data_IF_008861227267
#
_entry.id   IF_008861227267
#
_cell.length_a   1.000
_cell.length_b   1.000
_cell.length_c   1.000
_cell.angle_alpha   90.00
_cell.angle_beta   90.00
_cell.angle_gamma   90.00
#
_symmetry.space_group_name_H-M   'P 1'
#
loop_
_entity.id
_entity.type
_entity.pdbx_description
1 polymer ?
#
# COMPACT_ATOMS: atom_id res chain seq x y z
N UNK A 1 10.22 -8.78 -11.80
CA UNK A 1 10.69 -7.58 -10.47
C UNK A 1 9.41 -6.24 -10.77
N UNK A 2 8.85 -6.66 -10.41
CA UNK A 2 7.55 -5.37 -10.45
C UNK A 2 7.15 -5.35 -9.11
N UNK A 3 6.76 -6.61 -8.64
CA UNK A 3 5.99 -6.52 -7.52
C UNK A 3 6.98 -5.67 -5.86
N UNK A 4 8.28 -5.86 -6.36
CA UNK A 4 9.28 -5.46 -5.23
C UNK A 4 9.12 -3.76 -5.29
N UNK A 5 9.34 -2.96 -6.34
CA UNK A 5 8.88 -1.80 -6.44
C UNK A 5 8.20 -1.41 -6.15
N UNK A 6 6.99 -2.24 -6.16
CA UNK A 6 6.01 -1.87 -5.93
C UNK A 6 5.37 -1.20 -4.42
N UNK A 7 6.12 -3.19 -3.29
CA UNK A 7 5.69 -2.95 -1.97
C UNK A 7 7.00 -1.67 -1.39
N UNK A 8 8.14 -1.29 -1.89
CA UNK A 8 9.10 -0.21 -1.42
C UNK A 8 8.24 0.92 -1.84
N UNK A 9 7.85 1.31 -2.48
CA UNK A 9 7.35 2.57 -2.54
C UNK A 9 5.93 2.86 -1.96
N UNK A 10 5.38 1.82 -1.70
CA UNK A 10 4.15 1.62 -1.11
C UNK A 10 4.44 1.55 0.10
N UNK A 11 5.62 1.48 0.75
CA UNK A 11 6.27 1.90 2.30
C UNK A 11 6.55 2.88 2.60
N UNK A 12 7.19 3.45 1.29
CA UNK A 12 7.91 5.09 1.40
C UNK A 12 6.36 6.07 1.42
N UNK A 13 5.48 5.65 0.62
CA UNK A 13 4.43 6.45 0.80
C UNK A 13 3.78 6.52 2.34
N UNK A 14 3.44 5.40 3.16
CA UNK A 14 3.10 5.20 4.13
C UNK A 14 3.57 5.68 4.97
N UNK A 15 5.11 5.78 4.84
CA UNK A 15 6.00 6.44 6.09
C UNK A 15 5.58 7.81 6.07
N UNK A 16 5.78 8.30 7.88
CA UNK A 16 5.16 9.92 7.81
C UNK A 16 3.66 10.26 7.44
N UNK A 17 3.02 9.79 7.28
CA UNK A 17 1.62 9.42 7.30
C UNK A 17 1.19 9.00 8.39
N UNK A 18 0.00 9.54 8.94
CA UNK A 18 -1.02 9.15 9.58
C UNK A 18 -1.92 7.68 9.35
N UNK A 19 -2.31 6.61 10.42
CA UNK A 19 -3.25 5.99 10.00
C UNK A 19 -4.36 6.20 9.00
N UNK A 20 -4.96 7.33 9.03
CA UNK A 20 -5.90 7.45 7.70
C UNK A 20 -5.35 7.95 6.89
N UNK A 21 -4.20 8.73 6.33
CA UNK A 21 -3.84 8.68 5.09
C UNK A 21 -3.17 7.95 4.63
N UNK A 22 -2.61 7.02 5.44
CA UNK A 22 -2.53 5.35 4.93
C UNK A 22 -3.34 4.62 4.61
N UNK A 23 -4.71 4.82 5.01
CA UNK A 23 -5.54 4.08 4.71
C UNK A 23 -6.40 4.68 2.93
N UNK A 24 -6.17 5.80 3.11
CA UNK A 24 -6.92 6.24 1.56
C UNK A 24 -5.60 5.95 0.73
N UNK A 25 -4.47 5.40 0.82
CA UNK A 25 -3.35 4.80 -0.67
C UNK A 25 -4.50 3.63 -1.10
N UNK A 26 -4.77 3.90 -2.06
CA UNK A 26 -5.44 3.12 -2.68
C UNK A 26 -4.74 2.50 -4.08
N UNK A 27 -5.08 1.52 -4.95
CA UNK A 27 -4.54 1.20 -6.26
C UNK A 27 -3.78 2.55 -7.03
N UNK A 28 -5.43 3.37 -7.30
CA UNK A 28 -5.27 4.71 -8.33
C UNK A 28 -4.13 5.58 -7.85
N UNK A 29 -3.97 5.65 -6.40
CA UNK A 29 -2.66 6.47 -5.70
C UNK A 29 -1.62 5.56 -6.61
N UNK A 30 -1.29 4.41 -5.86
CA UNK A 30 -0.01 3.80 -6.09
C UNK A 30 0.33 3.74 -7.67
N UNK A 31 -0.30 3.40 -8.21
CA UNK A 31 -0.97 3.36 -10.04
C UNK A 31 -0.57 4.93 -10.35
N UNK A 32 -0.77 6.16 -9.77
CA UNK A 32 -0.57 7.44 -10.06
C UNK A 32 0.95 7.82 -9.68
N UNK A 33 1.55 7.19 -8.53
CA UNK A 33 2.91 7.39 -8.20
C UNK A 33 3.55 6.45 -9.78
N UNK A 34 3.72 5.43 -9.84
CA UNK A 34 3.92 4.85 -10.93
C UNK A 34 4.09 4.64 -12.18
N UNK A 35 3.50 6.63 -11.96
CA UNK A 35 3.58 7.01 -14.08
C UNK A 35 3.33 6.59 -15.14
N UNK A 36 2.03 5.33 -14.70
CA UNK A 36 1.37 4.60 -16.25
C UNK A 36 2.43 3.60 -16.37
N UNK A 37 2.62 2.38 -15.63
CA UNK A 37 2.91 1.01 -15.95
C UNK A 37 1.65 0.35 -17.04
N UNK A 38 2.30 -0.40 -18.00
CA UNK A 38 1.53 -0.34 -19.38
C UNK A 38 0.53 -1.17 -18.84
N UNK A 39 -0.78 -1.13 -19.26
CA UNK A 39 -2.03 -1.89 -18.84
C UNK A 39 -2.12 -3.49 -18.88
N UNK A 40 -1.56 -4.18 -19.35
CA UNK A 40 -0.41 -5.69 -19.59
C UNK A 40 -0.30 -5.97 -17.86
N UNK A 41 -0.41 -5.63 -16.99
CA UNK A 41 0.09 -6.08 -15.77
C UNK A 41 -0.35 -5.76 -14.62
N UNK A 42 -1.36 -5.25 -14.25
CA UNK A 42 -2.48 -4.53 -13.46
C UNK A 42 -2.59 -5.79 -12.15
N UNK A 43 -2.02 -7.42 -12.50
CA UNK A 43 -2.45 -7.98 -11.32
C UNK A 43 -1.75 -7.67 -10.36
N UNK A 44 -0.53 -7.11 -10.78
CA UNK A 44 0.31 -6.86 -9.66
C UNK A 44 0.40 -5.83 -8.97
N UNK A 45 -0.41 -4.72 -9.75
CA UNK A 45 -0.45 -3.34 -8.87
C UNK A 45 -2.00 -3.44 -7.76
N UNK A 46 -2.76 -4.67 -7.73
CA UNK A 46 -3.98 -4.86 -6.80
C UNK A 46 -3.17 -5.50 -5.26
N UNK A 47 -2.14 -6.17 -5.10
CA UNK A 47 -1.92 -6.74 -4.40
C UNK A 47 -1.19 -5.54 -3.66
N UNK A 48 -0.34 -4.64 -4.08
CA UNK A 48 0.17 -3.57 -3.10
C UNK A 48 -0.76 -2.88 -2.52
N UNK A 49 -1.36 -2.18 -2.32
CA UNK A 49 -2.18 -1.40 -1.03
C UNK A 49 -3.23 -2.71 -0.38
N UNK A 50 -3.39 -3.73 -1.07
CA UNK A 50 -4.17 -4.83 -0.28
C UNK A 50 -3.42 -5.55 0.93
N UNK A 51 -2.26 -5.52 0.50
CA UNK A 51 -1.41 -5.43 1.88
C UNK A 51 -1.01 -4.55 2.75
N UNK A 52 -0.81 -3.45 2.39
CA UNK A 52 -0.62 -1.90 3.05
C UNK A 52 -1.81 -1.94 3.82
N UNK A 53 -2.97 -2.17 3.43
CA UNK A 53 -4.76 -1.98 4.27
C UNK A 53 -4.59 -3.25 5.07
N UNK A 54 -4.11 -4.66 4.74
CA UNK A 54 -3.99 -5.85 5.79
C UNK A 54 -3.17 -5.30 6.69
N UNK A 55 -1.76 -4.79 6.47
CA UNK A 55 -0.55 -4.37 7.83
C UNK A 55 -1.28 -3.47 8.34
N UNK A 56 -2.03 -2.15 8.09
CA UNK A 56 -2.75 -1.55 9.18
C UNK A 56 -3.56 -2.05 9.81
N UNK A 57 -4.62 -2.75 9.19
CA UNK A 57 -5.09 -3.48 9.83
C UNK A 57 -4.83 -4.14 11.28
N UNK A 58 -3.90 -5.16 10.72
CA UNK A 58 -2.66 -6.14 11.69
C UNK A 58 -2.32 -4.75 12.90
N UNK A 59 -1.61 -3.86 12.06
CA UNK A 59 -1.10 -2.60 13.43
C UNK A 59 -2.55 -2.04 14.45
N UNK A 60 -3.50 -2.18 13.93
CA UNK A 60 -4.40 -1.81 14.78
C UNK A 60 -4.79 -2.88 15.62
N UNK A 61 -4.99 -4.06 15.18
CA UNK A 61 -5.16 -4.92 16.31
C UNK A 61 -4.32 -5.27 17.55
N UNK A 62 -3.10 -5.33 16.45
CA UNK A 62 -1.79 -5.42 17.53
C UNK A 62 -2.25 -4.50 19.11
N UNK A 63 -2.64 -3.36 18.27
CA UNK A 63 -2.05 -2.38 19.66
C UNK A 63 -3.74 -2.31 20.15
N UNK A 64 -4.62 -2.47 19.78
CA UNK A 64 -5.69 -2.69 20.30
C UNK A 64 -5.98 -3.99 21.95
N UNK A 65 -4.88 -4.68 21.08
CA UNK A 65 -5.03 -6.13 21.99
C UNK A 65 -3.17 -6.34 22.72
N UNK A 66 -2.59 -5.26 22.88
CA UNK A 66 -1.75 -4.87 24.03
C UNK A 66 -2.35 -3.82 24.92
N UNK A 67 -3.66 -3.23 24.83
CA UNK A 67 -4.29 -2.48 25.88
C UNK A 67 -5.24 -3.07 27.14
#
# INVERSE_FOLDING_TARGET
GAAVAISSLVSLMATGKTIEEAMKIDNKAVEAEIKGLPQNRNHCSQMGPQALHSAIADYKIKVQARG
#
